data_IF_466719106032
#
_entry.id   IF_466719106032
#
_cell.length_a   1.000
_cell.length_b   1.000
_cell.length_c   1.000
_cell.angle_alpha   90.00
_cell.angle_beta   90.00
_cell.angle_gamma   90.00
#
_symmetry.space_group_name_H-M   'P 1'
#
loop_
_entity.id
_entity.type
_entity.pdbx_description
1 polymer ?
#
# COMPACT_ATOMS: atom_id res chain seq x y z
N UNK A 1 -12.94 -2.38 32.71
CA UNK A 1 -11.58 -1.35 32.71
C UNK A 1 -11.28 -0.67 33.58
N UNK A 2 -10.80 -1.08 34.42
CA UNK A 2 -10.65 -0.28 36.02
C UNK A 2 -10.50 1.04 36.18
N UNK A 3 -11.90 1.86 36.75
CA UNK A 3 -12.06 3.12 36.96
C UNK A 3 -10.76 3.34 37.42
N UNK A 4 -10.14 2.66 38.73
CA UNK A 4 -8.59 2.73 39.31
C UNK A 4 -7.56 3.60 38.86
N UNK A 5 -8.31 3.06 37.12
CA UNK A 5 -6.20 2.98 36.13
C UNK A 5 -6.55 4.88 35.26
N UNK A 6 -7.89 4.80 35.52
CA UNK A 6 -8.39 6.94 34.46
C UNK A 6 -7.99 7.58 36.04
N UNK A 7 -8.83 7.42 36.99
CA UNK A 7 -8.57 8.33 38.19
C UNK A 7 -6.90 8.70 38.22
N UNK A 8 -6.27 7.65 38.26
CA UNK A 8 -4.58 7.48 38.19
C UNK A 8 -3.95 8.51 37.43
N UNK A 9 -3.97 8.11 36.20
CA UNK A 9 -3.82 9.21 34.83
C UNK A 9 -4.24 10.54 34.98
N UNK A 10 -5.73 11.14 35.37
CA UNK A 10 -5.93 12.34 35.93
C UNK A 10 -4.98 12.65 37.06
N UNK A 11 -4.90 11.79 38.17
CA UNK A 11 -4.15 13.09 39.05
C UNK A 11 -3.11 13.20 38.49
N UNK A 12 -2.22 12.43 37.29
CA UNK A 12 -1.14 12.90 36.88
C UNK A 12 -0.52 13.61 35.99
N UNK A 13 -1.76 13.80 35.37
CA UNK A 13 -1.95 15.04 34.65
C UNK A 13 -2.21 16.59 35.54
N UNK A 14 -3.42 16.44 36.42
CA UNK A 14 -3.40 17.14 37.51
C UNK A 14 -2.23 18.00 38.18
N UNK A 15 -1.08 17.11 38.46
CA UNK A 15 0.01 17.64 39.08
C UNK A 15 1.25 18.40 38.55
N UNK A 16 1.29 17.83 36.81
CA UNK A 16 2.34 18.64 35.63
C UNK A 16 1.82 19.90 35.25
N UNK A 17 0.14 20.38 34.92
CA UNK A 17 0.08 21.47 34.72
C UNK A 17 0.02 22.70 35.86
N UNK A 18 0.37 22.36 36.90
CA UNK A 18 0.14 23.35 37.49
C UNK A 18 1.04 24.25 38.60
N UNK A 19 2.39 23.53 38.05
CA UNK A 19 3.63 24.22 38.44
C UNK A 19 4.54 25.76 37.33
N UNK A 20 3.95 25.35 35.91
CA UNK A 20 4.48 26.24 35.19
C UNK A 20 3.88 27.93 34.89
N UNK A 21 2.72 28.31 35.15
CA UNK A 21 2.39 29.52 35.23
C UNK A 21 3.12 30.75 36.03
N UNK A 22 4.21 30.65 36.55
CA UNK A 22 4.91 31.81 37.26
C UNK A 22 6.47 31.85 37.08
N UNK A 23 6.82 31.92 35.37
CA UNK A 23 8.10 32.63 35.83
C UNK A 23 7.82 34.23 35.28
N UNK A 24 8.21 35.16 35.35
CA UNK A 24 7.80 36.56 34.61
C UNK A 24 8.66 36.75 33.87
N UNK A 25 8.90 36.60 32.42
CA UNK A 25 10.11 37.08 31.82
C UNK A 25 10.17 38.45 31.36
N UNK A 26 11.00 39.08 30.70
CA UNK A 26 10.95 40.75 30.23
C UNK A 26 9.69 41.24 29.44
N UNK A 27 9.35 41.80 29.55
CA UNK A 27 8.27 42.88 28.60
C UNK A 27 8.20 42.19 27.25
N UNK A 28 9.49 42.14 26.73
CA UNK A 28 9.57 42.04 24.79
C UNK A 28 10.61 40.76 25.08
N UNK A 29 10.38 39.74 25.00
CA UNK A 29 11.06 38.64 25.28
C UNK A 29 11.93 37.95 23.75
N UNK A 30 12.59 37.73 23.63
CA UNK A 30 13.11 37.72 22.20
C UNK A 30 13.94 35.99 22.39
N UNK A 31 12.81 35.03 21.77
CA UNK A 31 13.37 33.53 22.08
C UNK A 31 14.06 32.59 21.04
N UNK A 32 15.22 32.28 21.19
CA UNK A 32 16.00 32.08 20.82
C UNK A 32 16.67 30.11 21.06
N UNK A 33 16.41 29.11 19.76
CA UNK A 33 16.58 27.58 20.44
C UNK A 33 18.18 27.84 20.46
N UNK A 34 18.60 27.11 21.91
CA UNK A 34 20.31 27.17 21.97
C UNK A 34 20.03 26.04 22.55
N UNK A 35 21.09 24.58 22.38
CA UNK A 35 21.58 23.30 22.80
C UNK A 35 20.11 22.77 23.48
N UNK A 36 19.24 22.50 22.83
CA UNK A 36 18.13 21.96 23.13
C UNK A 36 17.35 22.46 24.54
N UNK A 37 17.84 23.74 24.59
CA UNK A 37 16.75 24.49 25.55
C UNK A 37 16.12 26.03 24.50
N UNK A 38 14.93 26.44 24.88
CA UNK A 38 14.23 27.86 24.50
C UNK A 38 14.66 28.84 25.47
N UNK A 39 15.48 29.69 25.03
CA UNK A 39 15.95 30.48 25.72
C UNK A 39 15.60 31.89 25.49
N UNK A 40 15.09 33.02 26.43
CA UNK A 40 15.10 34.11 25.91
C UNK A 40 16.45 34.80 25.97
N UNK A 41 17.26 35.52 24.54
CA UNK A 41 18.13 36.17 24.31
C UNK A 41 18.42 37.23 25.84
N UNK A 42 17.18 37.92 26.02
CA UNK A 42 17.16 39.33 26.41
C UNK A 42 17.30 38.98 27.95
N UNK A 43 17.24 38.25 28.80
CA UNK A 43 17.07 37.77 30.54
C UNK A 43 17.41 36.49 30.72
N UNK A 44 17.84 35.59 29.37
CA UNK A 44 18.30 33.78 29.74
C UNK A 44 17.59 32.88 30.51
N UNK A 45 16.18 33.42 30.79
CA UNK A 45 14.95 33.03 30.97
C UNK A 45 15.06 31.49 30.20
N UNK A 46 15.22 30.09 30.46
CA UNK A 46 15.27 29.33 30.05
C UNK A 46 13.21 28.75 30.45
N UNK A 47 13.14 28.97 29.07
CA UNK A 47 11.12 28.12 29.24
C UNK A 47 10.88 26.68 29.04
N UNK A 48 11.60 25.75 28.17
CA UNK A 48 11.28 24.83 28.31
C UNK A 48 13.03 23.91 27.64
N UNK A 49 13.05 23.07 28.31
CA UNK A 49 14.05 21.93 27.38
C UNK A 49 13.18 21.36 26.56
N UNK A 50 13.97 21.50 25.23
CA UNK A 50 13.32 20.91 24.24
C UNK A 50 13.78 19.55 24.29
N UNK A 51 12.88 18.63 25.03
CA UNK A 51 13.11 17.66 25.24
C UNK A 51 13.51 16.45 23.79
N UNK A 52 14.53 16.44 23.31
CA UNK A 52 14.72 15.92 21.91
C UNK A 52 14.41 14.27 21.88
N UNK A 53 13.18 14.05 21.70
CA UNK A 53 12.07 12.64 22.26
C UNK A 53 13.11 11.85 21.26
N UNK A 54 13.99 11.99 19.88
CA UNK A 54 14.91 11.26 19.19
C UNK A 54 16.37 10.98 19.72
N UNK A 55 16.49 10.03 20.73
CA UNK A 55 17.48 8.87 20.91
C UNK A 55 17.34 7.68 19.93
N UNK A 56 17.33 7.72 18.60
CA UNK A 56 18.20 7.15 17.41
C UNK A 56 18.63 7.53 16.43
N UNK A 57 19.44 7.88 16.78
CA UNK A 57 20.55 8.23 15.72
C UNK A 57 21.12 6.52 15.41
N UNK A 58 21.03 6.22 13.81
CA UNK A 58 21.47 4.59 13.55
C UNK A 58 21.60 5.14 11.80
N UNK A 59 23.32 5.84 12.12
CA UNK A 59 23.18 6.21 10.53
C UNK A 59 23.31 4.72 9.59
N UNK A 60 23.44 3.51 9.79
CA UNK A 60 23.48 2.47 8.90
C UNK A 60 22.42 1.72 9.19
N UNK A 61 21.87 0.94 7.77
CA UNK A 61 20.81 0.22 7.91
C UNK A 61 20.97 -0.91 9.10
N UNK A 62 22.48 -1.49 9.40
CA UNK A 62 22.50 -2.82 9.96
C UNK A 62 21.93 -2.17 11.43
N UNK A 63 22.76 -1.03 11.75
CA UNK A 63 22.39 -0.16 13.41
C UNK A 63 20.97 0.14 13.31
N UNK A 64 20.00 0.17 12.22
CA UNK A 64 18.97 0.70 12.21
C UNK A 64 18.03 -1.15 13.15
N UNK A 65 18.54 -1.35 11.95
CA UNK A 65 18.02 -3.38 12.64
C UNK A 65 18.82 -3.81 13.43
N UNK A 66 19.63 -3.75 14.28
CA UNK A 66 20.14 -4.05 15.63
C UNK A 66 19.20 -3.10 16.58
N UNK A 67 19.29 -2.35 17.17
CA UNK A 67 18.97 -1.21 17.81
C UNK A 67 17.40 -1.08 17.27
N UNK A 68 16.71 -1.65 16.58
CA UNK A 68 15.11 -1.75 16.48
C UNK A 68 14.82 -3.08 17.55
N UNK A 69 15.03 -2.65 18.83
CA UNK A 69 13.82 -3.07 20.17
C UNK A 69 12.59 -2.76 19.53
N UNK A 70 11.60 -3.35 19.22
CA UNK A 70 10.07 -3.20 18.67
C UNK A 70 9.92 -2.55 20.10
N UNK A 71 9.79 -1.32 20.16
CA UNK A 71 8.27 -0.56 20.85
C UNK A 71 7.33 -1.23 20.43
N UNK A 72 6.48 -1.51 21.17
CA UNK A 72 4.91 -2.37 21.34
C UNK A 72 4.23 -1.11 20.61
N UNK A 73 4.51 -0.84 19.30
CA UNK A 73 3.73 0.21 18.58
C UNK A 73 2.44 -0.43 18.70
N UNK A 74 1.57 0.13 19.37
CA UNK A 74 0.54 -0.04 20.17
C UNK A 74 -0.63 0.22 18.85
N UNK A 75 -1.28 -0.55 18.45
CA UNK A 75 -1.79 -0.92 17.29
C UNK A 75 -2.96 -1.51 18.19
N UNK A 76 -4.40 -1.12 17.70
CA UNK A 76 -5.33 -1.64 17.63
C UNK A 76 -5.52 -3.14 17.68
N UNK A 77 -4.49 -3.62 16.36
CA UNK A 77 -4.78 -4.93 16.68
C UNK A 77 -2.99 -4.97 15.92
N UNK A 78 -2.76 -6.23 16.38
CA UNK A 78 -1.11 -6.90 15.99
C UNK A 78 0.08 -6.36 16.55
N UNK A 79 1.00 -7.28 17.08
CA UNK A 79 1.04 -8.66 16.80
C UNK A 79 1.77 -8.71 18.66
N UNK A 80 0.29 -9.34 19.37
CA UNK A 80 0.71 -10.29 20.99
C UNK A 80 1.91 -11.18 21.08
N UNK A 81 2.91 -10.45 21.87
CA UNK A 81 4.12 -11.34 21.83
C UNK A 81 3.57 -12.99 21.63
N UNK A 82 3.79 -13.18 20.85
CA UNK A 82 3.15 -14.87 20.43
C UNK A 82 4.11 -16.10 20.99
N UNK A 83 4.05 -17.04 21.79
CA UNK A 83 4.51 -18.19 22.68
C UNK A 83 4.24 -18.96 21.29
N UNK A 84 6.12 -19.03 21.20
CA UNK A 84 6.19 -19.85 19.87
C UNK A 84 6.24 -21.60 20.59
N UNK A 85 5.76 -22.65 19.72
CA UNK A 85 6.16 -23.71 20.70
C UNK A 85 7.69 -24.55 20.27
N UNK A 86 8.81 -23.77 20.36
CA UNK A 86 10.17 -24.16 20.35
C UNK A 86 10.36 -25.21 21.58
N UNK A 87 11.71 -25.76 20.88
CA UNK A 87 12.03 -27.04 21.94
C UNK A 87 13.38 -26.03 23.03
N UNK A 88 13.98 -25.26 22.56
CA UNK A 88 14.85 -24.24 23.13
C UNK A 88 14.50 -22.96 23.22
N UNK A 89 15.40 -22.76 24.82
CA UNK A 89 15.01 -21.23 24.89
C UNK A 89 16.12 -20.32 24.07
N UNK A 90 15.55 -19.27 25.17
CA UNK A 90 16.57 -18.22 24.39
C UNK A 90 18.34 -18.13 24.16
N UNK A 91 18.94 -18.49 25.37
CA UNK A 91 19.91 -19.42 25.27
C UNK A 91 20.99 -20.18 24.68
N UNK A 92 19.91 -20.88 23.58
CA UNK A 92 20.10 -22.50 23.02
C UNK A 92 20.03 -23.85 23.70
N UNK A 93 19.64 -23.25 25.24
CA UNK A 93 19.33 -24.95 26.03
C UNK A 93 18.32 -25.23 25.81
N UNK A 94 17.82 -26.91 25.71
CA UNK A 94 16.94 -27.45 25.49
C UNK A 94 15.82 -27.62 26.90
N UNK A 95 14.73 -27.08 26.42
CA UNK A 95 13.76 -26.84 28.00
C UNK A 95 13.38 -28.56 28.09
N UNK A 96 13.17 -28.24 29.22
CA UNK A 96 12.74 -29.63 29.83
C UNK A 96 11.41 -30.10 29.72
N UNK A 97 11.16 -31.64 29.20
CA UNK A 97 9.96 -31.98 28.87
C UNK A 97 8.38 -31.40 30.06
N UNK A 98 8.49 -31.82 31.17
CA UNK A 98 7.49 -30.47 31.96
C UNK A 98 6.87 -29.12 31.50
N UNK A 99 8.16 -28.01 31.20
CA UNK A 99 8.53 -27.03 30.96
C UNK A 99 7.84 -26.79 29.10
N UNK A 100 7.96 -27.80 28.32
CA UNK A 100 7.37 -27.75 27.32
C UNK A 100 5.91 -28.11 26.96
N UNK A 101 5.68 -29.14 27.73
CA UNK A 101 4.21 -29.35 27.89
C UNK A 101 3.02 -27.89 28.53
N UNK A 102 3.97 -27.17 29.48
CA UNK A 102 3.34 -25.74 30.16
C UNK A 102 3.41 -24.98 28.90
N UNK A 103 4.33 -24.73 28.07
CA UNK A 103 4.70 -23.34 27.56
C UNK A 103 3.49 -24.20 25.82
N UNK A 104 3.54 -25.29 25.58
CA UNK A 104 2.63 -26.00 24.74
C UNK A 104 0.94 -25.67 25.27
N UNK A 105 1.12 -25.80 26.13
CA UNK A 105 -0.65 -25.29 26.93
C UNK A 105 -1.19 -23.89 27.00
N UNK A 106 0.19 -22.92 27.38
CA UNK A 106 -0.20 -21.52 27.44
C UNK A 106 -0.15 -20.97 25.55
N UNK A 107 0.54 -21.36 25.16
CA UNK A 107 0.54 -20.80 23.31
C UNK A 107 -1.12 -21.65 22.76
N UNK A 108 -1.58 -22.85 23.37
CA UNK A 108 -3.08 -23.15 23.12
C UNK A 108 -3.87 -22.06 23.76
N UNK A 109 -3.72 -21.72 25.26
CA UNK A 109 -4.63 -20.68 25.84
C UNK A 109 -4.86 -19.71 24.95
N UNK A 110 -3.12 -18.84 24.77
CA UNK A 110 -2.86 -17.59 23.56
C UNK A 110 -3.82 -17.56 22.51
N UNK A 111 -3.59 -18.88 22.05
CA UNK A 111 -3.99 -18.94 20.57
C UNK A 111 -5.62 -19.06 20.62
N UNK A 112 -6.82 -19.45 21.73
CA UNK A 112 -7.36 -19.60 22.03
C UNK A 112 -8.38 -18.00 22.02
N UNK A 113 -6.99 -16.98 22.62
CA UNK A 113 -7.39 -15.85 23.12
C UNK A 113 -7.93 -14.74 21.70
N UNK A 114 -7.53 -15.20 20.55
CA UNK A 114 -6.87 -14.25 19.36
C UNK A 114 -8.68 -14.44 18.57
N UNK A 115 -8.86 -13.07 18.36
CA UNK A 115 -9.87 -12.67 17.85
C UNK A 115 -9.97 -13.13 16.20
N UNK A 116 -11.45 -13.54 15.88
CA UNK A 116 -11.58 -14.00 14.30
C UNK A 116 -10.81 -12.70 13.69
N UNK A 117 -11.02 -11.64 13.63
CA UNK A 117 -10.52 -10.45 12.61
C UNK A 117 -8.74 -10.54 13.25
N UNK A 118 -7.91 -10.70 14.06
CA UNK A 118 -7.01 -10.70 14.02
C UNK A 118 -6.16 -12.01 13.35
N UNK A 119 -6.87 -13.16 13.62
CA UNK A 119 -6.71 -14.16 12.70
C UNK A 119 -6.79 -13.74 11.30
N UNK A 120 -7.92 -13.61 10.59
CA UNK A 120 -7.63 -12.80 9.45
C UNK A 120 -6.48 -11.78 8.87
N UNK A 121 -6.40 -11.28 9.61
CA UNK A 121 -4.70 -10.53 9.59
C UNK A 121 -3.40 -10.97 9.30
N UNK A 122 -3.67 -12.41 10.22
CA UNK A 122 -2.48 -12.92 10.13
C UNK A 122 -2.48 -14.04 8.90
N UNK A 123 -3.82 -14.42 8.26
CA UNK A 123 -3.55 -14.84 7.25
C UNK A 123 -3.56 -13.90 5.64
N UNK A 124 -3.97 -12.83 6.00
CA UNK A 124 -4.01 -11.75 4.74
C UNK A 124 -2.37 -11.37 3.95
N UNK A 125 -1.85 -10.68 5.63
CA UNK A 125 -0.35 -9.91 5.75
C UNK A 125 0.22 -10.34 4.54
N UNK A 126 0.95 -11.98 5.06
CA UNK A 126 1.79 -12.67 4.11
C UNK A 126 1.66 -12.70 3.12
N UNK A 127 0.34 -13.26 2.66
CA UNK A 127 -0.45 -13.49 1.11
C UNK A 127 -0.62 -12.11 0.24
N UNK A 128 -1.12 -10.53 0.79
CA UNK A 128 -0.55 -9.50 0.59
C UNK A 128 0.97 -9.02 -0.03
N UNK A 129 1.85 -9.52 1.09
CA UNK A 129 3.10 -9.32 0.49
C UNK A 129 3.99 -10.05 -0.21
N UNK A 130 3.34 -11.43 -0.69
CA UNK A 130 4.12 -12.25 -1.48
C UNK A 130 3.66 -11.31 -2.50
N UNK A 131 2.24 -10.80 -3.19
CA UNK A 131 1.30 -10.62 -3.91
C UNK A 131 2.13 -9.56 -5.04
N UNK A 132 2.42 -8.63 -3.99
CA UNK A 132 3.18 -7.29 -4.06
C UNK A 132 4.13 -7.10 -4.71
N UNK A 133 5.52 -7.95 -3.62
CA UNK A 133 6.61 -9.30 -4.39
C UNK A 133 6.29 -9.47 -5.60
N UNK A 134 5.65 -10.59 -5.90
CA UNK A 134 5.34 -11.05 -7.22
C UNK A 134 5.13 -10.07 -8.52
N UNK A 135 4.71 -8.34 -8.21
CA UNK A 135 4.36 -7.96 -9.13
C UNK A 135 5.37 -6.41 -9.30
N UNK A 136 6.19 -6.73 -8.54
CA UNK A 136 6.94 -5.30 -8.23
C UNK A 136 6.37 -4.20 -7.76
N UNK A 137 5.42 -4.20 -6.92
CA UNK A 137 5.00 -2.93 -6.52
C UNK A 137 5.23 -2.36 -5.51
N UNK A 138 5.29 -1.00 -5.66
CA UNK A 138 6.04 -0.52 -4.94
C UNK A 138 5.39 -0.47 -3.16
N UNK A 139 6.03 -0.40 -1.79
CA UNK A 139 5.62 -0.23 -0.86
C UNK A 139 4.56 0.46 -0.11
N UNK A 140 4.50 1.77 -0.76
CA UNK A 140 3.96 3.47 -0.24
C UNK A 140 2.23 2.47 -1.07
N UNK A 141 2.40 1.77 -2.46
CA UNK A 141 0.98 1.11 -2.54
C UNK A 141 0.53 -0.08 -1.83
N UNK A 142 1.27 -0.65 -1.15
CA UNK A 142 1.38 -2.40 -0.07
C UNK A 142 0.92 -1.50 0.88
N UNK A 143 1.09 -0.22 1.47
CA UNK A 143 0.22 0.21 2.81
C UNK A 143 -1.08 0.72 2.28
N UNK A 144 -1.12 1.57 1.40
CA UNK A 144 -2.20 1.45 0.97
C UNK A 144 -3.45 0.68 0.76
N UNK A 145 -2.78 -0.54 -0.03
CA UNK A 145 -3.98 -1.49 -0.17
C UNK A 145 -3.75 -2.35 1.74
N UNK A 146 -3.13 -2.45 2.38
CA UNK A 146 -3.12 -3.14 3.34
C UNK A 146 -4.19 -1.91 4.89
N UNK A 147 -4.01 -0.45 4.60
CA UNK A 147 -5.25 0.08 4.99
C UNK A 147 -6.71 0.22 4.38
N UNK A 148 -6.96 -0.31 3.34
CA UNK A 148 -8.23 -0.84 2.64
C UNK A 148 -8.85 -2.03 2.35
N UNK A 149 -7.86 -3.39 2.88
CA UNK A 149 -8.22 -4.33 3.86
C UNK A 149 -8.40 -4.61 5.11
N UNK A 150 -8.41 -3.50 5.99
CA UNK A 150 -8.22 -3.38 7.26
C UNK A 150 -9.36 -3.41 7.42
N UNK A 151 -10.04 -2.06 6.71
CA UNK A 151 -11.27 -1.50 7.11
C UNK A 151 -12.55 -2.57 6.14
N UNK A 152 -11.83 -3.11 5.14
CA UNK A 152 -12.73 -4.29 4.68
C UNK A 152 -12.91 -5.43 5.92
N UNK A 153 -12.15 -5.85 6.40
CA UNK A 153 -12.11 -6.49 7.51
C UNK A 153 -12.86 -6.02 8.87
N UNK A 154 -12.71 -5.03 9.24
CA UNK A 154 -13.28 -4.11 10.19
C UNK A 154 -15.28 -4.19 9.91
N UNK A 155 -15.06 -4.50 8.61
CA UNK A 155 -16.57 -4.11 8.16
C UNK A 155 -17.05 -5.76 8.44
N UNK A 156 -16.52 -6.75 8.12
CA UNK A 156 -16.97 -7.78 8.29
C UNK A 156 -17.36 -8.41 6.54
N UNK A 157 -17.20 -8.10 5.78
CA UNK A 157 -16.85 -7.92 3.88
C UNK A 157 -16.04 -9.20 3.85
N UNK A 158 -15.33 -9.93 3.86
CA UNK A 158 -14.61 -11.14 4.51
C UNK A 158 -15.27 -12.62 4.68
N UNK A 159 -16.14 -12.14 5.39
CA UNK A 159 -17.15 -13.26 5.91
C UNK A 159 -17.85 -14.30 4.69
N UNK A 160 -17.62 -15.35 4.64
CA UNK A 160 -18.45 -16.55 3.64
C UNK A 160 -17.87 -15.72 2.33
N UNK A 161 -16.85 -15.10 2.48
CA UNK A 161 -16.34 -15.15 1.17
C UNK A 161 -14.73 -14.92 1.11
N UNK A 162 -14.01 -15.50 -0.29
CA UNK A 162 -12.75 -15.74 -0.61
C UNK A 162 -11.90 -14.08 0.20
N UNK A 163 -10.94 -14.64 1.16
CA UNK A 163 -10.01 -14.03 1.46
C UNK A 163 -9.21 -13.36 0.39
N UNK A 164 -8.98 -14.41 -0.43
CA UNK A 164 -7.71 -14.14 -1.69
C UNK A 164 -8.34 -12.64 -2.37
N UNK A 165 -9.54 -13.04 -2.48
CA UNK A 165 -9.99 -12.17 -3.59
C UNK A 165 -10.29 -10.98 -3.09
N UNK A 166 -10.73 -10.65 -1.96
CA UNK A 166 -10.47 -9.19 -1.07
C UNK A 166 -8.96 -8.96 -1.23
N UNK A 167 -7.77 -9.76 -0.80
CA UNK A 167 -6.34 -9.11 -0.72
C UNK A 167 -6.57 -8.55 -2.42
N UNK A 168 -6.51 -9.44 -3.67
CA UNK A 168 -6.23 -8.87 -4.82
C UNK A 168 -6.96 -7.64 -5.11
N UNK A 169 -8.20 -7.25 -4.64
CA UNK A 169 -9.24 -6.57 -4.85
C UNK A 169 -8.70 -4.82 -4.08
N UNK A 170 -8.02 -5.23 -2.76
CA UNK A 170 -7.79 -4.45 -2.01
C UNK A 170 -6.35 -3.48 -2.67
N UNK A 171 -5.56 -4.66 -3.28
CA UNK A 171 -3.95 -4.47 -4.24
C UNK A 171 -4.46 -3.51 -5.63
N UNK A 172 -5.62 -4.05 -5.93
CA UNK A 172 -5.96 -3.10 -7.39
C UNK A 172 -6.48 -2.37 -7.08
N UNK A 173 -7.54 -2.25 -5.90
CA UNK A 173 -8.06 -0.46 -5.95
C UNK A 173 -6.58 0.45 -5.05
N UNK A 174 -5.64 -0.02 -4.65
CA UNK A 174 -4.72 0.81 -3.86
C UNK A 174 -3.98 1.23 -5.84
N UNK A 175 -3.95 0.09 -5.93
CA UNK A 175 -3.04 0.14 -7.91
C UNK A 175 -3.66 1.75 -8.57
N UNK A 176 -5.18 1.17 -8.18
CA UNK A 176 -5.76 2.27 -9.09
C UNK A 176 -5.97 3.76 -8.50
N UNK A 177 -5.77 4.06 -7.09
CA UNK A 177 -5.55 5.10 -6.42
C UNK A 177 -4.42 5.75 -6.78
N UNK A 178 -3.53 4.81 -6.99
CA UNK A 178 -1.68 5.77 -7.34
C UNK A 178 -1.55 5.93 -8.71
N UNK A 179 -2.77 5.60 -9.36
CA UNK A 179 -2.23 5.46 -10.96
C UNK A 179 -1.16 4.73 -11.78
N UNK A 180 -1.28 3.62 -10.76
CA UNK A 180 -0.31 2.42 -11.34
C UNK A 180 -0.66 1.83 -12.53
N UNK A 181 0.32 1.77 -13.64
CA UNK A 181 -0.04 1.07 -14.73
C UNK A 181 -0.27 -1.09 -14.68
N UNK A 182 -0.79 -1.33 -14.07
CA UNK A 182 -1.46 -3.00 -14.10
C UNK A 182 -2.65 -3.28 -14.42
N UNK A 183 -2.97 -4.29 -15.18
CA UNK A 183 -4.13 -4.87 -15.69
C UNK A 183 -4.43 -5.53 -14.66
N UNK A 184 -6.22 -5.48 -14.09
CA UNK A 184 -6.48 -6.77 -13.39
C UNK A 184 -6.23 -7.96 -13.74
N UNK A 185 -6.24 -8.47 -15.01
CA UNK A 185 -5.72 -9.81 -15.26
C UNK A 185 -4.50 -10.62 -14.68
N UNK A 186 -3.78 -9.26 -14.84
CA UNK A 186 -2.36 -9.70 -13.99
C UNK A 186 -2.68 -9.84 -12.53
N UNK A 187 -3.28 -8.96 -11.75
CA UNK A 187 -3.30 -9.15 -10.20
C UNK A 187 -3.93 -11.07 -9.99
N UNK A 188 -4.93 -11.27 -10.87
CA UNK A 188 -5.91 -12.23 -10.87
C UNK A 188 -4.71 -13.25 -11.09
N UNK A 189 -3.94 -13.53 -11.83
CA UNK A 189 -2.69 -14.51 -12.29
C UNK A 189 -1.38 -14.67 -11.47
N UNK A 190 -1.20 -13.86 -10.68
CA UNK A 190 -0.89 -13.36 -9.59
C UNK A 190 -1.25 -13.99 -8.14
N UNK A 191 -2.63 -13.79 -8.48
CA UNK A 191 -2.88 -14.36 -7.23
C UNK A 191 -3.99 -15.68 -7.05
N UNK A 192 -4.03 -16.38 -8.04
CA UNK A 192 -4.19 -17.40 -8.41
C UNK A 192 -5.96 -17.18 -8.01
N UNK A 193 -6.22 -17.00 -8.47
CA UNK A 193 -7.97 -16.11 -8.20
C UNK A 193 -8.99 -15.94 -9.42
N UNK A 194 -9.73 -16.28 -9.23
CA UNK A 194 -10.77 -15.99 -10.80
C UNK A 194 -11.33 -14.79 -10.49
N UNK A 195 -11.08 -13.96 -11.95
CA UNK A 195 -11.36 -12.93 -12.33
C UNK A 195 -12.78 -12.62 -11.76
N UNK A 196 -13.68 -13.05 -12.06
CA UNK A 196 -15.40 -13.06 -11.59
C UNK A 196 -15.50 -12.50 -9.98
N UNK A 197 -14.77 -13.27 -8.98
CA UNK A 197 -14.05 -13.36 -7.88
C UNK A 197 -13.25 -12.18 -7.51
N UNK A 198 -12.34 -11.65 -8.07
CA UNK A 198 -12.02 -10.10 -7.56
C UNK A 198 -12.98 -9.21 -8.14
N UNK A 199 -13.32 -9.37 -9.36
CA UNK A 199 -14.20 -8.09 -9.33
C UNK A 199 -15.83 -7.93 -8.77
N UNK A 200 -15.93 -8.70 -8.19
CA UNK A 200 -17.29 -9.04 -6.97
C UNK A 200 -16.53 -8.01 -5.78
N UNK A 201 -15.17 -8.77 -5.36
CA UNK A 201 -14.34 -8.25 -4.13
C UNK A 201 -14.50 -6.58 -4.14
N UNK A 202 -13.78 -6.31 -5.62
CA UNK A 202 -13.39 -4.84 -5.90
C UNK A 202 -14.47 -3.88 -6.13
N UNK A 203 -15.78 -4.67 -6.42
CA UNK A 203 -16.73 -3.53 -6.98
C UNK A 203 -17.29 -3.07 -4.63
N UNK A 204 -17.52 -4.19 -4.17
CA UNK A 204 -18.03 -3.90 -2.89
C UNK A 204 -16.72 -2.99 -2.26
N UNK A 205 -15.39 -3.10 -2.11
CA UNK A 205 -14.55 -2.32 -2.18
C UNK A 205 -14.45 -0.66 -2.72
N UNK A 206 -14.91 -0.71 -3.69
CA UNK A 206 -15.29 0.78 -4.33
C UNK A 206 -16.48 1.47 -3.59
N UNK A 207 -17.58 0.34 -3.66
CA UNK A 207 -18.80 1.00 -3.33
C UNK A 207 -19.18 1.58 -1.60
N UNK A 208 -18.37 0.51 -0.88
CA UNK A 208 -18.21 0.54 0.70
C UNK A 208 -16.93 0.71 1.29
N UNK A 209 -15.92 0.91 1.00
CA UNK A 209 -14.09 1.13 1.60
C UNK A 209 -14.13 2.72 1.20
N UNK A 210 -13.48 2.95 -0.64
CA UNK A 210 -12.99 3.73 -1.02
C UNK A 210 -13.56 5.23 -0.17
N UNK A 211 -15.01 5.24 -0.21
CA UNK A 211 -15.57 6.70 -0.05
C UNK A 211 -15.14 6.80 1.58
N UNK A 212 -15.31 6.19 2.49
CA UNK A 212 -14.61 6.46 3.90
C UNK A 212 -13.48 7.04 4.20
N UNK A 213 -12.13 6.41 3.27
CA UNK A 213 -10.85 6.11 3.57
C UNK A 213 -10.72 7.95 2.50
N UNK A 214 -11.73 8.49 1.79
CA UNK A 214 -11.72 10.15 0.96
C UNK A 214 -11.03 9.32 -0.19
N UNK A 215 -10.67 8.40 -0.24
CA UNK A 215 -9.89 8.01 -1.57
C UNK A 215 -10.76 7.89 -3.06
N UNK A 216 -10.46 8.48 -4.24
CA UNK A 216 -10.73 8.42 -5.90
C UNK A 216 -9.92 6.90 -6.15
N UNK A 217 -10.96 6.91 -6.76
CA UNK A 217 -10.68 5.45 -7.72
C UNK A 217 -11.21 5.88 -9.39
N UNK A 218 -9.51 5.95 -9.69
CA UNK A 218 -9.73 6.65 -11.33
C UNK A 218 -9.97 5.29 -12.22
N UNK A 219 -10.53 5.53 -13.47
CA UNK A 219 -10.35 4.45 -14.53
C UNK A 219 -8.67 3.88 -15.36
N UNK A 220 -9.28 3.04 -15.66
CA UNK A 220 -7.77 2.89 -16.51
C UNK A 220 -7.82 3.53 -18.13
N UNK A 221 -6.52 4.62 -18.03
CA UNK A 221 -6.49 5.40 -19.08
C UNK A 221 -5.30 4.82 -20.04
N UNK A 222 -5.62 4.25 -21.33
CA UNK A 222 -5.09 4.50 -22.63
C UNK A 222 -3.75 4.67 -22.19
N UNK A 223 -3.26 5.90 -22.18
CA UNK A 223 -2.31 6.39 -22.53
C UNK A 223 -0.94 6.41 -21.51
N UNK A 224 -1.05 5.53 -20.06
CA UNK A 224 -0.09 5.46 -18.86
C UNK A 224 -0.03 3.75 -19.30
N UNK A 225 -0.84 2.85 -20.25
CA UNK A 225 -0.67 1.67 -21.11
C UNK A 225 0.41 1.70 -21.99
N UNK A 226 0.30 2.40 -22.95
CA UNK A 226 1.00 3.04 -23.91
C UNK A 226 2.67 2.85 -23.37
N UNK A 227 3.28 3.58 -22.73
CA UNK A 227 4.33 3.73 -21.82
C UNK A 227 4.73 1.98 -21.55
N UNK A 228 4.01 1.37 -20.79
CA UNK A 228 4.21 0.23 -20.15
C UNK A 228 4.92 -0.64 -21.29
N UNK A 229 3.42 -0.80 -21.79
CA UNK A 229 3.81 -1.86 -23.41
C UNK A 229 5.11 -1.41 -24.07
N UNK A 230 4.76 0.00 -24.33
CA UNK A 230 6.07 -0.15 -25.01
C UNK A 230 7.61 -0.40 -24.35
N UNK A 231 7.96 0.15 -23.38
CA UNK A 231 9.15 -0.72 -22.52
C UNK A 231 8.99 -2.27 -22.30
N UNK A 232 7.79 -2.87 -22.03
CA UNK A 232 7.75 -4.35 -22.58
C UNK A 232 8.07 -4.73 -23.88
N UNK A 233 8.05 -3.89 -24.93
CA UNK A 233 8.42 -4.20 -26.10
C UNK A 233 9.32 -4.06 -26.64
N UNK A 234 10.91 -3.01 -25.44
CA UNK A 234 11.45 -2.71 -26.06
C UNK A 234 11.47 -1.43 -26.70
N UNK A 235 10.72 -0.62 -26.94
CA UNK A 235 10.27 0.58 -27.96
C UNK A 235 11.21 1.65 -27.58
N UNK A 236 11.50 2.61 -28.45
CA UNK A 236 12.54 3.49 -27.54
C UNK A 236 11.34 4.58 -27.78
N UNK A 237 11.23 5.53 -26.73
CA UNK A 237 10.82 6.60 -26.32
C UNK A 237 10.12 7.62 -27.33
N UNK A 238 11.11 7.67 -28.31
CA UNK A 238 10.46 8.11 -29.75
C UNK A 238 8.85 7.57 -30.07
N UNK A 239 9.03 6.39 -30.37
CA UNK A 239 7.74 5.59 -30.93
C UNK A 239 6.74 5.72 -29.99
N UNK A 240 6.98 5.66 -28.37
CA UNK A 240 5.91 5.40 -27.61
C UNK A 240 5.28 7.08 -27.37
N UNK A 241 6.32 8.19 -27.29
CA UNK A 241 5.37 9.93 -27.92
C UNK A 241 4.76 9.65 -28.94
N UNK A 242 5.05 9.29 -29.97
CA UNK A 242 3.98 9.07 -31.35
C UNK A 242 3.13 8.34 -31.46
N UNK A 243 3.03 7.03 -30.20
CA UNK A 243 1.67 6.61 -30.43
C UNK A 243 0.71 7.27 -29.36
N UNK A 244 1.41 7.73 -28.17
CA UNK A 244 0.34 8.56 -27.79
C UNK A 244 -0.08 10.25 -28.63
N UNK A 245 0.33 10.39 -29.11
CA UNK A 245 0.30 11.60 -30.19
C UNK A 245 -1.10 11.31 -30.72
N UNK A 246 -0.73 10.11 -31.57
CA UNK A 246 -2.17 9.45 -32.52
C UNK A 246 -3.18 9.47 -32.08
N UNK A 247 -2.87 9.13 -30.09
CA UNK A 247 -4.08 8.48 -29.31
C UNK A 247 -5.22 10.18 -29.29
N UNK A 248 -4.24 10.79 -28.97
CA UNK A 248 -4.83 11.90 -29.03
C UNK A 248 -5.33 12.81 -30.20
N UNK A 249 -4.75 12.94 -31.14
CA UNK A 249 -5.53 13.29 -32.19
C UNK A 249 -6.43 12.18 -33.06
N UNK A 250 -6.44 11.40 -32.91
CA UNK A 250 -7.54 10.24 -33.19
C UNK A 250 -8.56 11.00 -32.43
N UNK A 251 -8.49 11.04 -30.92
CA UNK A 251 -10.02 11.18 -30.04
C UNK A 251 -10.18 12.55 -30.95
N UNK A 252 -9.39 13.88 -30.93
CA UNK A 252 -9.54 15.03 -31.60
C UNK A 252 -10.75 15.01 -32.41
N UNK A 253 -10.42 13.77 -33.94
CA UNK A 253 -10.66 13.83 -34.96
C UNK A 253 -12.04 13.00 -34.90
N UNK A 254 -12.55 12.90 -33.54
CA UNK A 254 -14.24 11.79 -33.37
C UNK A 254 -13.78 10.67 -33.00
N UNK A 255 -12.56 10.12 -32.47
CA UNK A 255 -12.58 9.03 -31.69
C UNK A 255 -13.09 8.67 -30.72
N UNK A 256 -14.59 8.30 -30.44
CA UNK A 256 -14.70 7.49 -29.36
C UNK A 256 -14.23 6.90 -28.33
N UNK A 257 -13.69 7.74 -27.34
CA UNK A 257 -12.75 6.59 -26.33
C UNK A 257 -13.72 6.23 -25.12
N UNK A 258 -15.02 6.09 -25.16
CA UNK A 258 -15.98 5.89 -24.13
C UNK A 258 -16.73 4.67 -24.68
N UNK A 259 -16.45 3.40 -23.65
CA UNK A 259 -16.96 1.79 -23.83
C UNK A 259 -15.84 1.13 -24.93
N UNK A 260 -15.02 1.94 -25.27
CA UNK A 260 -14.18 0.93 -25.76
C UNK A 260 -12.96 0.33 -25.18
N UNK A 261 -11.89 -0.66 -24.74
CA UNK A 261 -11.01 -1.41 -24.24
C UNK A 261 -9.94 -0.76 -23.91
N UNK A 262 -9.52 0.54 -23.40
CA UNK A 262 -8.52 1.10 -22.88
C UNK A 262 -6.98 0.24 -23.53
N UNK A 263 -6.48 -1.01 -22.72
CA UNK A 263 -5.89 -1.84 -23.42
C UNK A 263 -5.48 -1.98 -24.68
N UNK A 264 -6.78 -2.23 -25.42
CA UNK A 264 -6.76 -2.67 -27.37
C UNK A 264 -6.46 -1.24 -27.95
N UNK A 265 -6.80 0.05 -27.61
CA UNK A 265 -6.39 1.22 -28.22
C UNK A 265 -5.02 1.66 -27.63
N UNK A 266 -4.19 1.05 -26.59
CA UNK A 266 -3.08 1.13 -26.37
C UNK A 266 -2.33 0.52 -27.58
N UNK A 267 -2.72 -0.56 -27.54
CA UNK A 267 -2.07 -1.77 -28.30
C UNK A 267 -2.13 -1.39 -29.70
N UNK A 268 -3.13 -0.96 -30.25
CA UNK A 268 -3.23 -0.44 -31.49
C UNK A 268 -2.48 0.52 -31.96
N UNK A 269 -2.62 1.56 -31.06
CA UNK A 269 -1.55 2.59 -31.11
C UNK A 269 0.06 2.56 -30.98
N UNK A 270 0.12 1.41 -30.47
CA UNK A 270 1.81 0.72 -30.39
C UNK A 270 1.83 0.32 -31.71
N UNK A 271 1.25 -0.52 -32.05
CA UNK A 271 1.51 -1.01 -33.21
C UNK A 271 1.73 -0.20 -34.68
N UNK A 272 0.81 0.26 -34.94
CA UNK A 272 0.72 2.03 -35.87
C UNK A 272 2.19 2.45 -35.92
N UNK A 273 2.76 2.62 -34.24
CA UNK A 273 3.47 3.77 -34.55
C UNK A 273 5.37 2.70 -34.76
N UNK A 274 5.42 1.91 -34.05
CA UNK A 274 6.35 0.85 -34.23
C UNK A 274 5.93 0.46 -35.84
N UNK A 275 4.88 0.20 -36.92
CA UNK A 275 4.92 0.06 -37.99
C UNK A 275 5.30 1.17 -38.68
N UNK A 276 5.48 2.41 -38.53
CA UNK A 276 6.19 3.52 -39.07
C UNK A 276 7.30 4.07 -38.76
N UNK A 277 8.01 3.54 -37.73
CA UNK A 277 9.04 3.54 -36.87
C UNK A 277 10.14 2.70 -37.78
N UNK A 278 11.34 2.72 -37.03
CA UNK A 278 12.39 1.97 -37.53
C UNK A 278 12.23 0.55 -36.89
N UNK A 279 11.68 0.07 -35.74
CA UNK A 279 11.37 -1.32 -34.88
C UNK A 279 10.10 -1.78 -35.09
N UNK A 280 9.52 -2.63 -36.12
CA UNK A 280 8.80 -3.10 -36.37
C UNK A 280 8.96 -4.38 -35.02
N UNK A 281 7.30 -4.43 -35.33
CA UNK A 281 6.87 -5.94 -33.73
C UNK A 281 5.83 -6.14 -34.62
N UNK A 282 5.49 -7.95 -34.64
CA UNK A 282 4.57 -8.44 -34.86
C UNK A 282 3.08 -8.18 -34.45
N UNK A 283 2.05 -8.56 -34.55
CA UNK A 283 0.64 -8.11 -34.51
C UNK A 283 0.81 -9.22 -33.09
N UNK A 284 1.21 -10.90 -33.25
CA UNK A 284 0.98 -12.04 -31.95
C UNK A 284 1.69 -11.00 -31.15
N UNK A 285 2.88 -10.55 -30.85
CA UNK A 285 4.50 -9.90 -29.88
C UNK A 285 3.06 -8.77 -28.98
N UNK A 286 2.44 -8.02 -29.85
CA UNK A 286 1.75 -6.99 -29.18
C UNK A 286 0.32 -7.27 -28.75
N UNK A 287 -0.02 -8.38 -29.25
CA UNK A 287 -1.48 -8.88 -28.39
C UNK A 287 -1.18 -9.99 -27.25
N UNK A 288 -0.31 -10.21 -27.05
CA UNK A 288 0.17 -11.29 -25.89
C UNK A 288 0.44 -10.12 -25.32
N UNK A 289 1.29 -8.92 -25.20
CA UNK A 289 1.37 -8.33 -23.86
C UNK A 289 0.45 -7.46 -23.36
N UNK A 290 -0.22 -7.15 -24.24
CA UNK A 290 -2.07 -6.33 -23.95
C UNK A 290 -3.03 -7.08 -23.62
N UNK A 291 -2.27 -8.62 -23.49
CA UNK A 291 -3.41 -10.10 -23.41
C UNK A 291 -4.64 -9.82 -23.89
N UNK A 292 -4.97 -9.40 -25.31
CA UNK A 292 -5.92 -9.57 -26.33
C UNK A 292 -5.94 -10.34 -27.43
N UNK A 293 -6.84 -10.30 -28.02
CA UNK A 293 -6.98 -11.17 -29.26
C UNK A 293 -6.25 -10.27 -30.35
N UNK A 294 -5.50 -10.85 -31.30
CA UNK A 294 -4.90 -10.35 -32.53
C UNK A 294 -6.39 -9.45 -33.82
N UNK A 295 -7.63 -10.28 -33.60
CA UNK A 295 -8.73 -9.67 -34.48
C UNK A 295 -8.63 -8.42 -33.77
N UNK A 296 -8.60 -8.12 -32.52
CA UNK A 296 -9.54 -7.21 -31.73
C UNK A 296 -8.50 -5.56 -31.72
N UNK A 297 -6.86 -6.36 -31.87
CA UNK A 297 -6.10 -5.54 -32.53
C UNK A 297 -6.06 -4.81 -33.56
N UNK A 298 -6.49 -5.66 -34.62
CA UNK A 298 -6.72 -5.44 -35.95
C UNK A 298 -7.67 -4.69 -36.02
N UNK A 299 -8.68 -4.68 -35.84
CA UNK A 299 -10.22 -3.92 -35.53
C UNK A 299 -9.81 -2.33 -34.96
N UNK A 300 -9.13 -2.31 -33.84
CA UNK A 300 -8.87 -1.63 -33.48
C UNK A 300 -7.93 -0.34 -34.45
N UNK A 301 -7.39 -1.07 -34.86
CA UNK A 301 -5.91 -0.26 -35.87
C UNK A 301 -6.47 0.41 -36.73
N UNK A 302 -7.21 -0.49 -37.46
CA UNK A 302 -8.40 0.27 -38.57
C UNK A 302 -9.11 1.28 -38.39
N UNK A 303 -9.61 1.52 -37.17
CA UNK A 303 -10.47 2.70 -36.57
C UNK A 303 -9.43 3.79 -36.59
N UNK A 304 -8.25 3.48 -35.87
CA UNK A 304 -7.64 4.67 -35.21
C UNK A 304 -6.95 5.27 -36.76
N UNK A 305 -6.61 4.10 -37.20
CA UNK A 305 -6.14 4.66 -38.87
C UNK A 305 -7.32 5.44 -39.49
N UNK A 306 -8.46 5.21 -39.69
CA UNK A 306 -9.58 5.90 -40.37
C UNK A 306 -10.09 7.14 -40.01
N UNK A 307 -9.57 7.82 -38.47
CA UNK A 307 -9.37 8.68 -38.10
C UNK A 307 -8.17 9.76 -38.22
N UNK A 308 -7.30 9.34 -38.40
CA UNK A 308 -5.82 9.84 -38.89
C UNK A 308 -5.74 10.73 -39.67
N UNK A 309 -6.19 9.76 -41.22
CA UNK A 309 -6.99 10.15 -42.20
C UNK A 309 -7.77 11.38 -41.98
#
# INVERSE_FOLDING_TARGET
MNEQYRNRNEQYRNTDEADFSKTHCCDNPFIESRDGNEICINCGLIFERTFVGNERRAYTVEEIQTRRRTEPRWRDFGPRTMLPNTKTDSKGKSIGAKEQALFSRLSKIQNSLISSIERNFWEAKPKLKMLTSKLNVPEYISETAWKIYSIVAKKKLTMGRSINGFIAGSLYAAIRVHDFPRLLDEVCEASLTPRRTVHRSLAMIIREVLPELNLRYQPITAECLVFRFGNELDLPIQIQKNAINMLKDASKNGLQRTGKDPKGLAAACIYIAAKNGSIRKTQSRVADIAKITEVTLRSRAKQIKSKLI
#
